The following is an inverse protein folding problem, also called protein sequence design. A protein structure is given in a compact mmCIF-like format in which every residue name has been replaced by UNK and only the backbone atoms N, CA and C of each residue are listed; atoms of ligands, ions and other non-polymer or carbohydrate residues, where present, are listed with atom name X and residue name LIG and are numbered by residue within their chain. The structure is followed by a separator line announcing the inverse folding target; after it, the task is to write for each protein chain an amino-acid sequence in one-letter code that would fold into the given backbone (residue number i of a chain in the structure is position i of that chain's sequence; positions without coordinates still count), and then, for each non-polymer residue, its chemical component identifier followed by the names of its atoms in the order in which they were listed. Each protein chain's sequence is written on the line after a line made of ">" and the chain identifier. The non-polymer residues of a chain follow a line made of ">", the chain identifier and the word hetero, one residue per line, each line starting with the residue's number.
data_IF_738546296721
#
_entry.id   IF_738546296721
#
_cell.length_a   1.000
_cell.length_b   1.000
_cell.length_c   1.000
_cell.angle_alpha   90.00
_cell.angle_beta   90.00
_cell.angle_gamma   90.00
#
_symmetry.space_group_name_H-M   'P 1'
#
loop_
_entity.id
_entity.type
_entity.pdbx_description
1 polymer ?
#
# COMPACT_ATOMS: atom_id res chain seq x y z
N UNK A 1 -8.93 12.36 0.89
CA UNK A 1 -8.50 11.12 0.17
C UNK A 1 -6.99 11.54 -0.09
N UNK A 2 -6.74 10.24 0.03
CA UNK A 2 -5.14 9.93 0.11
C UNK A 2 -5.23 8.96 -1.17
N UNK A 3 -4.02 8.64 -1.85
CA UNK A 3 -4.17 7.64 -2.95
C UNK A 3 -2.63 6.54 -2.84
N UNK A 4 -2.75 5.57 -2.72
CA UNK A 4 -0.97 4.14 -2.62
C UNK A 4 -1.45 3.75 -3.60
N UNK A 5 -0.34 2.87 -4.71
CA UNK A 5 -0.05 2.04 -5.30
C UNK A 5 -0.14 0.85 -4.25
N UNK A 6 -0.56 -0.40 -4.32
CA UNK A 6 -0.81 -1.64 -3.67
C UNK A 6 -0.75 -3.00 -4.80
N UNK A 7 0.31 -3.75 -4.00
CA UNK A 7 0.40 -5.09 -5.08
C UNK A 7 -1.58 -5.16 -5.19
N UNK A 8 -1.74 -5.82 -6.84
CA UNK A 8 -2.74 -6.60 -7.02
C UNK A 8 -3.12 -7.18 -6.46
N UNK A 9 -3.94 -7.88 -4.91
CA UNK A 9 -4.68 -8.86 -4.28
C UNK A 9 -5.33 -9.85 -5.00
N UNK A 10 -5.98 -9.62 -6.41
CA UNK A 10 -6.05 -10.54 -7.40
C UNK A 10 -5.35 -11.24 -8.18
N UNK A 11 -3.93 -10.34 -7.89
CA UNK A 11 -3.01 -10.97 -9.16
C UNK A 11 -1.88 -11.79 -7.71
N UNK A 12 -1.90 -13.24 -8.08
CA UNK A 12 -1.29 -14.51 -7.57
C UNK A 12 0.14 -14.20 -8.10
N UNK A 13 0.81 -13.70 -8.81
CA UNK A 13 2.01 -13.31 -8.93
C UNK A 13 2.80 -11.93 -8.60
N UNK A 14 1.78 -11.29 -7.71
CA UNK A 14 2.00 -9.69 -7.36
C UNK A 14 3.19 -9.34 -8.41
N UNK A 15 2.76 -9.28 -9.59
CA UNK A 15 3.30 -8.71 -10.94
C UNK A 15 2.45 -7.31 -11.10
N UNK A 16 1.51 -7.28 -10.99
CA UNK A 16 0.59 -5.85 -11.14
C UNK A 16 0.25 -5.39 -9.91
N UNK A 17 -0.08 -4.02 -10.12
CA UNK A 17 -0.12 -3.12 -8.99
C UNK A 17 -1.49 -2.35 -9.39
N UNK A 18 -2.30 -2.30 -7.93
CA UNK A 18 -3.46 -1.39 -8.17
C UNK A 18 -3.42 0.14 -7.25
N UNK A 19 -4.41 1.43 -8.02
CA UNK A 19 -4.23 2.57 -7.51
C UNK A 19 -5.26 2.57 -6.17
N UNK A 20 -4.68 2.37 -5.03
CA UNK A 20 -6.15 2.89 -3.95
C UNK A 20 -6.21 3.74 -3.77
N UNK A 21 -7.18 4.60 -3.40
CA UNK A 21 -8.24 5.59 -3.13
C UNK A 21 -8.55 5.35 -1.80
N UNK A 22 -8.30 6.14 -0.33
CA UNK A 22 -8.32 5.86 1.21
C UNK A 22 -8.36 7.04 1.70
N UNK A 23 -8.78 6.82 3.18
CA UNK A 23 -9.17 7.74 3.98
C UNK A 23 -8.57 7.12 5.35
N UNK A 24 -7.97 8.50 6.51
CA UNK A 24 -7.54 7.69 8.04
C UNK A 24 -8.76 7.70 8.74
N UNK A 25 -9.50 6.64 9.08
CA UNK A 25 -10.55 6.43 9.61
C UNK A 25 -9.59 5.81 12.01
N UNK A 26 -9.79 7.00 12.10
CA UNK A 26 -8.52 6.54 13.51
C UNK A 26 -7.51 6.26 13.18
N UNK A 27 -6.97 4.91 13.68
CA UNK A 27 -5.72 4.35 13.41
C UNK A 27 -5.68 3.49 12.18
N UNK A 28 -6.45 2.96 11.38
CA UNK A 28 -6.70 2.45 10.46
C UNK A 28 -7.56 3.08 8.46
N UNK A 29 -6.95 2.51 7.97
CA UNK A 29 -7.24 3.06 6.12
C UNK A 29 -8.49 2.28 5.81
N UNK A 30 -9.56 3.26 6.28
CA UNK A 30 -10.89 2.92 5.11
C UNK A 30 -10.91 3.22 4.02
N UNK A 31 -10.87 1.87 2.99
CA UNK A 31 -10.61 1.72 1.55
C UNK A 31 -11.93 2.30 1.07
N UNK A 32 -11.30 3.35 0.03
CA UNK A 32 -12.54 4.21 -0.60
C UNK A 32 -12.98 3.56 -2.23
N UNK A 33 -11.46 3.13 -2.97
CA UNK A 33 -11.46 2.71 -4.23
C UNK A 33 -10.47 1.74 -4.85
N UNK A 34 -10.75 0.93 -5.11
CA UNK A 34 -9.14 0.40 -5.68
C UNK A 34 -9.25 -0.11 -7.52
N UNK A 35 -8.54 0.73 -7.92
CA UNK A 35 -8.85 0.93 -9.27
C UNK A 35 -7.69 -0.02 -9.74
N UNK A 36 -7.77 -0.85 -10.74
CA UNK A 36 -6.69 -1.83 -11.70
C UNK A 36 -6.09 -0.64 -12.50
N UNK A 37 -5.31 -1.10 -13.15
CA UNK A 37 -4.46 -0.73 -15.02
C UNK A 37 -5.89 -0.27 -16.19
N UNK A 38 -6.90 -0.62 -16.02
CA UNK A 38 -8.02 -0.29 -17.20
C UNK A 38 -8.40 0.78 -16.20
N UNK A 39 -8.55 1.27 -14.69
CA UNK A 39 -9.22 2.17 -14.01
C UNK A 39 -10.26 1.51 -13.97
N UNK A 40 -10.68 0.18 -13.83
CA UNK A 40 -11.98 -0.30 -13.50
C UNK A 40 -12.00 -0.43 -11.72
N UNK A 41 -12.50 0.12 -10.65
CA UNK A 41 -13.10 0.21 -9.63
C UNK A 41 -12.98 -2.19 -9.28
N UNK A 42 -12.17 -2.24 -8.77
CA UNK A 42 -12.13 -3.97 -7.85
C UNK A 42 -12.48 -3.82 -6.94
N UNK A 43 -12.58 -2.76 -6.22
CA UNK A 43 -12.95 -2.98 -4.27
C UNK A 43 -13.62 -3.84 -4.30
N UNK A 44 -15.08 -3.69 -4.95
CA UNK A 44 -16.10 -4.38 -4.57
C UNK A 44 -16.10 -5.90 -5.01
N UNK A 45 -15.39 -6.12 -5.65
CA UNK A 45 -14.93 -7.88 -6.17
C UNK A 45 -14.11 -8.53 -5.18
N UNK A 46 -13.49 -7.84 -4.30
CA UNK A 46 -12.54 -8.29 -3.34
C UNK A 46 -13.19 -8.56 -2.26
N UNK A 47 -12.18 -10.20 -1.78
CA UNK A 47 -12.93 -10.73 -0.40
C UNK A 47 -12.44 -9.65 1.11
N UNK A 48 -12.64 -10.06 2.21
CA UNK A 48 -12.23 -9.72 3.70
C UNK A 48 -10.74 -9.66 3.34
N UNK A 49 -10.10 -10.83 3.23
CA UNK A 49 -8.64 -10.96 3.18
C UNK A 49 -8.44 -10.37 2.29
N UNK A 50 -8.23 -10.17 1.23
CA UNK A 50 -7.82 -9.03 0.09
C UNK A 50 -8.00 -7.78 0.40
N UNK A 51 -8.86 -7.34 1.29
CA UNK A 51 -9.13 -5.68 1.66
C UNK A 51 -8.13 -5.33 2.71
N UNK A 52 -7.84 -6.32 3.45
CA UNK A 52 -6.97 -6.73 4.94
C UNK A 52 -5.18 -6.27 4.39
N UNK A 53 -5.62 -7.32 3.13
CA UNK A 53 -3.99 -7.06 2.63
C UNK A 53 -3.43 -5.66 2.06
N UNK A 54 -4.46 -4.83 1.14
CA UNK A 54 -4.70 -3.76 1.04
C UNK A 54 -4.69 -2.61 2.17
N UNK A 55 -5.15 -2.08 2.91
CA UNK A 55 -4.74 -2.02 4.33
C UNK A 55 -3.34 -2.49 4.83
N UNK A 56 -3.72 -3.16 5.19
CA UNK A 56 -1.91 -3.60 5.92
C UNK A 56 -0.96 -2.89 5.08
N UNK A 57 -0.71 -3.01 3.67
CA UNK A 57 0.13 -2.54 2.95
C UNK A 57 0.44 -0.82 2.80
N UNK A 58 -0.83 -0.13 2.74
CA UNK A 58 -0.88 0.99 3.35
C UNK A 58 -0.49 1.61 5.08
N UNK A 59 -1.25 0.39 5.54
CA UNK A 59 -0.38 1.20 7.06
C UNK A 59 1.30 0.93 7.14
N UNK A 60 1.68 -0.30 6.55
CA UNK A 60 3.00 -0.60 6.69
C UNK A 60 3.75 0.91 6.00
N UNK A 61 3.17 1.20 4.62
CA UNK A 61 4.05 2.67 3.96
C UNK A 61 3.62 3.74 4.77
N UNK A 62 2.51 4.26 5.53
CA UNK A 62 2.43 5.03 6.18
C UNK A 62 2.78 5.27 8.01
N UNK A 63 2.45 4.32 8.32
CA UNK A 63 2.46 4.53 9.72
C UNK A 63 3.85 3.74 10.27
N UNK A 64 4.82 3.25 9.42
CA UNK A 64 5.72 2.76 10.18
C UNK A 64 6.86 3.77 9.92
N UNK A 65 7.58 4.34 11.09
CA UNK A 65 8.52 5.32 11.03
C UNK A 65 9.70 4.26 9.62
N UNK A 66 9.91 4.75 8.50
CA UNK A 66 11.17 4.63 7.71
C UNK A 66 11.92 3.89 8.27
N UNK A 67 12.46 2.22 8.07
CA UNK A 67 13.64 2.30 8.92
C UNK A 67 14.65 3.32 8.40
N UNK A 68 14.89 4.14 8.82
CA UNK A 68 16.57 5.05 8.61
C UNK A 68 17.26 4.22 8.96
N UNK A 69 17.46 3.21 7.80
CA UNK A 69 19.26 3.21 7.72
C UNK A 69 20.27 4.08 8.55
N UNK A 70 20.93 3.78 9.73
CA UNK A 70 21.46 4.74 10.16
C UNK A 70 22.82 3.85 9.54
N UNK A 71 23.33 4.00 8.27
CA UNK A 71 24.28 3.39 7.98
C UNK A 71 25.04 3.35 6.58
N UNK A 72 25.38 4.80 6.05
CA UNK A 72 26.23 4.95 4.79
C UNK A 72 26.81 6.39 6.10
N UNK A 73 27.80 5.54 6.74
CA UNK A 73 29.51 6.16 7.49
C UNK A 73 29.95 6.38 5.96
N UNK A 74 30.06 7.92 6.09
CA UNK A 74 31.32 7.68 5.16
C UNK A 74 32.56 7.29 5.86
N UNK A 75 32.87 6.36 4.59
CA UNK A 75 34.15 6.00 5.10
C UNK A 75 35.27 7.14 4.83
N UNK A 76 36.03 8.39 5.75
CA UNK A 76 37.00 9.01 5.20
C UNK A 76 38.64 8.16 5.93
N UNK A 77 38.40 7.49 5.24
CA UNK A 77 39.76 7.02 4.88
C UNK A 77 41.04 8.35 5.58
N UNK A 78 42.33 8.19 6.13
CA UNK A 78 43.27 9.77 6.33
C UNK A 78 43.83 10.22 4.92
#
# INVERSE_FOLDING_TARGET
>A
MLTHRCLDPQDPYAEREVRVAFEWAADHPCLIAALDEHEADILPDLVEAQRDDLRREIAAAFLLPEPRIPGRAEIRLP
#
